data_IF_613150847125
#
_entry.id   IF_613150847125
#
_cell.length_a   1.000
_cell.length_b   1.000
_cell.length_c   1.000
_cell.angle_alpha   90.00
_cell.angle_beta   90.00
_cell.angle_gamma   90.00
#
_symmetry.space_group_name_H-M   'P 1'
#
loop_
_entity.id
_entity.type
_entity.pdbx_description
1 polymer ?
#
# COMPACT_ATOMS: atom_id res chain seq x y z
N UNK A 1 33.22 -14.49 -4.55
CA UNK A 1 31.89 -15.04 -4.04
C UNK A 1 30.57 -13.91 -3.48
N UNK A 2 29.33 -14.29 -3.92
CA UNK A 2 28.39 -13.06 -3.36
C UNK A 2 28.40 -13.14 -2.35
N UNK A 3 28.64 -12.08 -1.62
CA UNK A 3 28.30 -11.43 -0.16
C UNK A 3 26.79 -12.04 -0.08
N UNK A 4 26.30 -12.88 0.62
CA UNK A 4 24.96 -13.07 1.01
C UNK A 4 24.44 -11.81 2.39
N UNK A 5 24.13 -10.92 2.01
CA UNK A 5 23.53 -10.08 2.93
C UNK A 5 23.01 -10.50 3.77
N UNK A 6 22.53 -10.86 5.07
CA UNK A 6 21.90 -11.08 6.26
C UNK A 6 20.49 -10.90 5.62
N UNK A 7 19.86 -11.80 6.06
CA UNK A 7 18.31 -11.79 5.82
C UNK A 7 17.62 -11.08 6.45
N UNK A 8 16.95 -9.83 5.73
CA UNK A 8 16.33 -8.88 6.05
C UNK A 8 15.12 -9.56 7.07
N UNK A 9 15.13 -8.19 7.95
CA UNK A 9 14.19 -8.77 9.16
C UNK A 9 13.36 -7.36 9.30
N UNK A 10 11.97 -7.58 9.76
CA UNK A 10 11.24 -6.62 10.10
C UNK A 10 11.49 -5.43 11.17
N UNK A 11 11.14 -4.36 11.01
CA UNK A 11 11.32 -3.73 12.11
C UNK A 11 10.69 -4.03 13.28
N UNK A 12 11.44 -3.95 14.53
CA UNK A 12 10.95 -4.54 15.32
C UNK A 12 10.12 -3.36 16.14
N UNK A 13 10.15 -2.42 15.88
CA UNK A 13 9.95 -0.88 16.12
C UNK A 13 7.69 -1.13 16.04
N UNK A 14 6.90 -1.26 16.65
CA UNK A 14 6.05 -0.61 16.50
C UNK A 14 5.14 0.64 17.25
N UNK A 15 5.00 1.23 15.89
CA UNK A 15 4.14 2.42 16.44
C UNK A 15 2.47 2.01 17.22
N UNK A 16 2.42 2.81 18.21
CA UNK A 16 1.61 3.42 19.14
C UNK A 16 0.67 4.59 18.54
N UNK A 17 -0.59 3.92 18.18
CA UNK A 17 -1.76 5.28 18.24
C UNK A 17 -1.82 6.09 19.41
N UNK A 18 -1.49 7.48 19.58
CA UNK A 18 -1.64 8.23 19.99
C UNK A 18 -3.32 8.74 20.50
N UNK A 19 -3.64 8.89 22.15
CA UNK A 19 -5.04 8.67 22.09
C UNK A 19 -5.79 9.85 21.44
N UNK A 20 -5.28 10.62 21.00
CA UNK A 20 -6.01 12.04 20.39
C UNK A 20 -5.11 12.36 19.26
N UNK A 21 -4.99 11.39 18.26
CA UNK A 21 -4.41 12.00 17.05
C UNK A 21 -4.80 13.27 16.14
N UNK A 22 -4.45 13.47 15.39
CA UNK A 22 -5.03 15.06 14.59
C UNK A 22 -5.46 14.13 13.46
N UNK A 23 -6.79 15.57 12.94
CA UNK A 23 -7.31 14.77 11.69
C UNK A 23 -6.85 14.12 10.66
N UNK A 24 -5.33 14.58 10.46
CA UNK A 24 -4.73 14.01 9.24
C UNK A 24 -4.77 13.15 9.59
N UNK A 25 -3.95 12.40 10.66
CA UNK A 25 -3.22 11.18 11.21
C UNK A 25 -4.53 10.31 11.02
N UNK A 26 -5.76 10.46 11.84
CA UNK A 26 -7.04 9.96 11.62
C UNK A 26 -7.30 9.03 10.09
N UNK A 27 -7.33 9.86 9.30
CA UNK A 27 -7.01 9.60 7.87
C UNK A 27 -6.16 8.82 7.60
N UNK A 28 -5.03 8.97 8.15
CA UNK A 28 -4.21 7.70 7.83
C UNK A 28 -4.20 6.65 8.52
N UNK A 29 -4.61 6.26 9.75
CA UNK A 29 -4.92 5.51 10.12
C UNK A 29 -6.46 4.59 9.70
N UNK A 30 -6.93 5.15 9.41
CA UNK A 30 -8.51 4.60 8.45
C UNK A 30 -8.19 3.99 7.18
N UNK A 31 -6.65 4.69 6.21
CA UNK A 31 -6.22 4.13 5.07
C UNK A 31 -5.18 3.03 5.34
N UNK A 32 -4.78 2.95 6.89
CA UNK A 32 -4.28 1.77 6.96
C UNK A 32 -5.16 0.58 7.12
N UNK A 33 -6.51 0.88 7.77
CA UNK A 33 -6.95 0.12 8.57
C UNK A 33 -7.97 -0.35 6.98
N UNK A 34 -8.30 0.39 6.23
CA UNK A 34 -8.92 0.09 4.78
C UNK A 34 -7.65 -0.66 3.97
N UNK A 35 -6.54 -0.98 4.26
CA UNK A 35 -5.75 -1.51 3.43
C UNK A 35 -5.52 -2.68 4.20
N UNK A 36 -5.48 -3.19 5.44
CA UNK A 36 -5.62 -3.96 6.29
C UNK A 36 -7.07 -5.22 6.36
N UNK A 37 -7.65 -4.61 5.71
CA UNK A 37 -9.40 -5.38 5.30
C UNK A 37 -9.00 -5.26 3.89
N UNK A 38 -7.98 -5.29 2.52
CA UNK A 38 -8.01 -5.52 2.00
C UNK A 38 -8.77 -6.57 1.19
N UNK A 39 -8.29 -8.15 1.80
CA UNK A 39 -9.44 -9.29 1.45
C UNK A 39 -10.57 -9.53 1.49
N UNK A 40 -11.30 -8.12 2.10
CA UNK A 40 -12.74 -8.24 2.55
C UNK A 40 -13.77 -7.40 1.73
N UNK A 41 -15.12 -8.03 1.53
CA UNK A 41 -15.78 -6.81 0.86
C UNK A 41 -16.00 -5.52 0.39
N UNK A 42 -15.97 -4.90 -0.36
CA UNK A 42 -15.95 -3.34 -0.43
C UNK A 42 -14.64 -2.25 0.05
N UNK A 43 -13.56 -3.56 -0.06
CA UNK A 43 -12.41 -2.62 0.58
C UNK A 43 -11.99 -1.81 -0.43
N UNK A 44 -12.02 -1.81 -1.51
CA UNK A 44 -11.53 -0.51 -3.04
C UNK A 44 -12.05 0.86 -2.43
N UNK A 45 -13.69 0.53 -2.22
CA UNK A 45 -14.32 1.46 -1.81
C UNK A 45 -14.20 2.14 -0.90
N UNK A 46 -13.91 1.48 0.54
CA UNK A 46 -13.35 2.30 1.62
C UNK A 46 -12.34 2.86 1.28
N UNK A 47 -11.04 2.49 0.83
CA UNK A 47 -9.95 3.12 0.58
C UNK A 47 -10.07 4.54 -0.44
N UNK A 48 -11.02 4.24 -1.83
CA UNK A 48 -11.44 5.54 -2.34
C UNK A 48 -12.22 6.39 -1.66
N UNK A 49 -13.31 6.22 -0.59
CA UNK A 49 -13.71 7.55 0.18
C UNK A 49 -12.80 8.37 1.02
N UNK A 50 -11.53 7.89 1.18
CA UNK A 50 -10.70 8.90 1.98
C UNK A 50 -9.63 9.54 0.87
N UNK A 51 -10.15 9.63 -0.75
CA UNK A 51 -9.36 10.12 -1.51
C UNK A 51 -9.71 11.32 -1.62
N UNK A 52 -9.69 12.76 -1.59
CA UNK A 52 -10.05 13.93 -2.88
C UNK A 52 -9.90 13.18 -4.22
N UNK A 53 -11.02 13.99 -5.37
CA UNK A 53 -10.59 13.67 -6.69
C UNK A 53 -9.74 14.22 -7.29
N UNK A 54 -9.20 14.80 -6.88
CA UNK A 54 -7.77 15.64 -7.46
C UNK A 54 -6.57 14.85 -6.82
N UNK A 55 -6.77 13.88 -6.28
CA UNK A 55 -5.83 12.60 -5.91
C UNK A 55 -4.97 12.51 -7.18
N UNK A 56 -3.09 12.54 -6.53
CA UNK A 56 -1.95 12.25 -7.35
C UNK A 56 -1.65 10.60 -6.88
N UNK A 57 -1.24 10.21 -7.22
CA UNK A 57 -0.52 8.66 -6.63
C UNK A 57 0.32 8.08 -7.44
N UNK A 58 1.69 8.21 -6.92
CA UNK A 58 2.85 8.29 -7.39
C UNK A 58 3.45 6.70 -6.60
N UNK A 59 3.93 6.17 -7.28
CA UNK A 59 4.81 4.37 -6.59
C UNK A 59 5.71 4.76 -6.88
N UNK A 60 6.69 4.97 -6.64
CA UNK A 60 8.31 4.97 -6.35
C UNK A 60 9.20 3.87 -5.92
N UNK A 61 10.45 3.84 -6.79
CA UNK A 61 11.20 4.74 -8.01
C UNK A 61 10.95 4.39 -8.79
N UNK A 62 11.37 5.73 -9.48
CA UNK A 62 10.92 5.91 -10.88
C UNK A 62 11.52 4.43 -11.18
N UNK A 63 12.87 3.52 -11.19
CA UNK A 63 12.97 2.59 -11.76
C UNK A 63 11.99 1.49 -12.08
N UNK A 64 10.58 1.78 -11.38
CA UNK A 64 9.75 0.84 -11.46
C UNK A 64 8.91 1.59 -12.74
N UNK A 65 9.14 2.53 -13.37
CA UNK A 65 8.51 2.94 -14.71
C UNK A 65 6.62 3.21 -14.11
N UNK A 66 6.17 3.34 -13.25
CA UNK A 66 5.07 3.34 -12.94
C UNK A 66 4.33 4.98 -13.03
N UNK A 67 2.69 4.79 -13.75
CA UNK A 67 2.69 6.32 -14.21
C UNK A 67 2.11 6.80 -12.97
N UNK A 68 1.91 8.21 -12.74
CA UNK A 68 1.07 9.07 -11.86
C UNK A 68 -0.63 8.39 -12.12
N UNK A 69 -0.90 7.66 -10.97
CA UNK A 69 -2.27 7.63 -11.46
C UNK A 69 -3.29 8.31 -10.25
N UNK A 70 -4.69 8.86 -11.04
CA UNK A 70 -5.70 9.62 -10.37
C UNK A 70 -6.63 8.25 -9.62
N UNK A 71 -7.52 9.20 -8.87
CA UNK A 71 -8.28 8.34 -8.02
C UNK A 71 -8.88 7.22 -8.53
N UNK A 72 -9.74 7.62 -9.77
CA UNK A 72 -9.96 6.44 -10.50
C UNK A 72 -9.24 4.93 -11.23
N UNK A 73 -8.10 5.80 -11.91
CA UNK A 73 -6.72 4.95 -11.96
C UNK A 73 -6.23 3.85 -11.02
N UNK A 74 -6.37 4.64 -9.77
CA UNK A 74 -5.77 3.83 -8.36
C UNK A 74 -6.81 2.75 -8.26
N UNK A 75 -8.00 3.59 -8.37
CA UNK A 75 -9.47 2.10 -7.64
C UNK A 75 -9.15 1.48 -8.83
N UNK A 76 -9.16 1.38 -10.19
CA UNK A 76 -9.00 0.02 -10.77
C UNK A 76 -7.85 -0.52 -10.89
N UNK A 77 -6.64 0.18 -10.30
CA UNK A 77 -4.76 -0.80 -10.37
C UNK A 77 -5.34 -1.69 -9.00
N UNK A 78 -5.73 -0.82 -7.48
CA UNK A 78 -5.76 -1.44 -6.71
C UNK A 78 -6.76 -2.99 -6.90
N UNK A 79 -7.93 -2.40 -7.62
CA UNK A 79 -9.22 -3.35 -7.69
C UNK A 79 -8.37 -4.39 -8.33
N UNK A 80 -7.49 -4.63 -9.46
CA UNK A 80 -6.61 -5.47 -10.17
C UNK A 80 -5.63 -6.21 -9.24
N UNK A 81 -4.92 -5.67 -8.37
CA UNK A 81 -4.35 -6.15 -7.47
C UNK A 81 -4.48 -7.19 -6.64
N UNK A 82 -5.68 -6.63 -6.53
CA UNK A 82 -6.81 -7.35 -4.95
C UNK A 82 -7.18 -8.70 -5.28
N UNK A 83 -7.33 -8.90 -7.22
CA UNK A 83 -7.12 -10.21 -7.36
C UNK A 83 -6.03 -11.17 -7.70
N UNK A 84 -4.84 -10.83 -7.01
CA UNK A 84 -3.51 -11.79 -7.37
C UNK A 84 -3.04 -11.52 -5.50
N UNK A 85 -3.75 -11.03 -4.47
CA UNK A 85 -3.80 -11.39 -3.23
C UNK A 85 -4.70 -12.19 -2.75
N UNK A 86 -4.41 -12.74 -1.81
CA UNK A 86 -4.79 -13.94 -0.35
C UNK A 86 -5.15 -13.17 0.31
N UNK A 87 -4.07 -12.88 0.69
CA UNK A 87 -3.65 -12.31 2.38
C UNK A 87 -2.60 -11.07 2.44
N UNK A 88 -3.01 -10.28 3.15
CA UNK A 88 -2.35 -8.23 2.81
C UNK A 88 -2.28 -8.00 4.59
N UNK A 89 -1.11 -7.35 4.98
CA UNK A 89 -1.58 -6.26 6.05
C UNK A 89 0.16 -5.58 6.43
N UNK A 90 -0.44 -4.33 6.37
CA UNK A 90 0.35 -3.37 6.81
C UNK A 90 0.78 -3.27 8.23
N UNK A 91 1.96 -3.41 8.79
CA UNK A 91 2.21 -2.70 9.71
C UNK A 91 2.96 -1.39 10.05
N UNK A 92 2.54 -0.11 10.49
CA UNK A 92 3.41 0.89 11.03
C UNK A 92 4.13 1.06 12.31
N UNK A 93 5.60 1.92 11.75
CA UNK A 93 6.65 1.39 12.73
C UNK A 93 7.06 3.42 13.27
N UNK A 94 6.77 4.12 12.09
CA UNK A 94 6.65 5.03 12.25
C UNK A 94 6.13 6.20 11.59
N UNK A 95 5.75 7.70 12.30
CA UNK A 95 4.85 8.64 11.47
C UNK A 95 6.01 9.33 11.84
N UNK A 96 5.98 10.60 10.98
CA UNK A 96 5.92 12.14 11.07
C UNK A 96 5.16 12.99 10.57
N UNK A 97 4.40 13.98 11.12
CA UNK A 97 3.45 14.98 10.80
C UNK A 97 4.26 16.13 10.92
N UNK A 98 3.59 17.25 9.86
CA UNK A 98 4.17 18.49 9.83
C UNK A 98 3.13 19.10 8.65
N UNK A 99 2.45 20.02 9.38
CA UNK A 99 1.58 20.89 8.52
C UNK A 99 -0.03 19.93 8.17
N UNK A 100 -0.08 20.10 6.60
CA UNK A 100 -0.57 19.08 5.69
C UNK A 100 -0.22 18.03 5.36
N UNK A 101 0.90 17.80 5.81
CA UNK A 101 1.84 16.52 5.05
C UNK A 101 2.21 15.48 6.81
N UNK A 102 1.41 13.57 6.23
CA UNK A 102 2.29 13.08 6.94
C UNK A 102 3.36 11.91 6.31
N UNK A 103 4.30 11.58 6.90
CA UNK A 103 5.33 10.63 6.21
C UNK A 103 5.14 9.52 7.23
N UNK A 104 4.70 8.26 7.01
CA UNK A 104 4.72 7.16 7.78
C UNK A 104 5.94 6.15 7.06
N UNK A 105 6.34 5.35 7.80
CA UNK A 105 7.20 4.18 7.67
C UNK A 105 7.06 2.88 8.03
N UNK A 106 6.21 2.07 7.20
CA UNK A 106 5.69 0.64 6.83
C UNK A 106 6.59 -0.36 6.77
N UNK A 107 6.10 -1.79 7.09
CA UNK A 107 6.30 -3.14 6.82
C UNK A 107 4.62 -3.96 5.85
N UNK A 108 4.92 -4.49 5.05
CA UNK A 108 3.80 -5.11 4.22
C UNK A 108 4.19 -6.50 4.10
N UNK A 109 3.32 -7.26 4.45
CA UNK A 109 3.32 -9.03 4.18
C UNK A 109 2.46 -9.22 3.52
N UNK A 110 2.30 -10.42 2.65
CA UNK A 110 0.91 -10.83 1.80
C UNK A 110 1.33 -12.65 1.71
N UNK A 111 0.44 -12.44 0.96
CA UNK A 111 0.49 -13.97 0.16
C UNK A 111 -0.86 -13.83 -1.08
N UNK A 112 0.07 -14.38 -2.09
CA UNK A 112 -0.80 -13.98 -3.28
C UNK A 112 -1.47 -15.60 -3.75
N UNK A 113 -2.39 -15.66 -4.79
CA UNK A 113 -3.12 -16.68 -4.73
C UNK A 113 -2.28 -17.83 -5.18
N UNK A 114 -1.24 -17.86 -5.83
CA UNK A 114 -0.79 -18.92 -6.35
C UNK A 114 0.55 -18.93 -5.31
N UNK A 115 0.21 -18.74 -3.69
CA UNK A 115 1.07 -19.29 -2.58
C UNK A 115 2.31 -18.40 -2.97
N UNK A 116 2.52 -17.35 -3.23
CA UNK A 116 3.80 -16.06 -3.72
C UNK A 116 3.79 -15.54 -2.00
N UNK A 117 4.77 -15.37 -1.43
CA UNK A 117 4.91 -14.47 -0.42
C UNK A 117 5.13 -13.27 -0.78
N UNK A 118 4.83 -11.93 0.08
CA UNK A 118 4.94 -10.96 -0.62
C UNK A 118 5.57 -10.37 0.98
N UNK A 119 6.71 -9.82 1.13
CA UNK A 119 7.31 -9.10 2.42
C UNK A 119 8.49 -7.64 1.43
N UNK A 120 7.08 -6.33 2.05
CA UNK A 120 8.25 -5.12 1.27
C UNK A 120 7.98 -4.18 2.47
N UNK A 121 9.22 -3.22 2.32
CA UNK A 121 9.33 -2.34 3.67
C UNK A 121 9.29 -0.99 2.69
N UNK A 122 8.42 0.27 3.39
CA UNK A 122 7.90 1.27 2.06
C UNK A 122 7.65 2.65 3.18
N UNK A 123 8.19 4.13 2.87
CA UNK A 123 7.83 5.07 2.88
C UNK A 123 6.92 5.86 2.56
N UNK A 124 5.55 6.02 3.27
CA UNK A 124 4.45 6.41 2.61
C UNK A 124 4.36 8.05 2.98
N UNK A 125 3.84 9.31 1.88
CA UNK A 125 4.05 10.25 2.18
C UNK A 125 2.82 10.72 1.47
N UNK A 126 1.96 11.23 2.82
CA UNK A 126 0.28 11.92 2.46
C UNK A 126 0.81 13.22 2.31
N UNK A 127 -0.41 13.87 1.48
CA UNK A 127 -1.06 15.11 1.39
C UNK A 127 -2.51 15.09 1.74
N UNK A 128 -2.95 16.46 2.26
CA UNK A 128 -4.07 16.46 2.57
C UNK A 128 -5.02 18.02 2.15
N UNK A 129 -5.88 17.64 2.00
CA UNK A 129 -6.99 19.12 1.86
C UNK A 129 -7.88 18.73 3.12
N UNK A 130 -8.38 20.41 3.38
CA UNK A 130 -9.45 20.63 4.41
C UNK A 130 -10.64 19.65 4.25
N UNK A 131 -11.78 19.00 5.01
CA UNK A 131 -13.01 18.51 4.74
C UNK A 131 -13.83 19.32 4.24
N UNK A 132 -14.71 18.90 2.90
CA UNK A 132 -15.48 19.23 2.54
C UNK A 132 -16.86 19.48 2.56
N UNK A 133 -17.01 18.75 4.37
CA UNK A 133 -18.28 19.19 4.62
C UNK A 133 -17.49 19.52 6.54
N UNK A 134 -18.31 20.13 6.99
CA UNK A 134 -18.39 20.28 8.97
C UNK A 134 -17.93 19.56 9.71
N UNK A 135 -16.90 18.99 10.35
CA UNK A 135 -16.61 17.82 10.99
C UNK A 135 -16.12 16.57 10.51
N UNK A 136 -15.96 17.12 9.16
CA UNK A 136 -15.77 15.60 8.27
C UNK A 136 -13.83 15.58 8.35
N UNK A 137 -13.46 14.60 7.95
CA UNK A 137 -12.05 14.50 7.99
C UNK A 137 -11.53 14.45 6.69
N UNK A 138 -9.97 15.78 7.13
CA UNK A 138 -9.29 15.75 6.04
C UNK A 138 -9.14 14.83 4.76
N UNK A 139 -9.16 14.99 3.80
CA UNK A 139 -8.99 14.00 2.27
C UNK A 139 -7.69 14.19 1.59
N UNK A 140 -7.17 12.87 1.11
CA UNK A 140 -6.09 12.46 0.86
C UNK A 140 -5.96 13.68 -0.82
N UNK A 141 -5.41 14.41 -1.07
CA UNK A 141 -4.76 14.71 -2.51
C UNK A 141 -3.63 14.62 -3.10
N UNK A 142 -2.85 13.51 -2.19
CA UNK A 142 -1.29 13.22 -2.94
C UNK A 142 -0.77 12.20 -2.21
N UNK A 143 -0.58 10.80 -2.90
CA UNK A 143 0.32 10.29 -2.01
C UNK A 143 1.71 9.84 -2.55
N UNK A 144 2.52 9.42 -2.02
CA UNK A 144 3.71 9.21 -2.59
C UNK A 144 4.43 7.87 -2.01
N UNK A 145 4.54 6.65 -2.31
CA UNK A 145 5.09 5.56 -1.83
C UNK A 145 5.97 5.52 -2.54
N UNK A 146 6.99 4.97 -1.67
CA UNK A 146 8.59 4.54 -1.79
C UNK A 146 8.47 3.18 -1.81
N UNK A 147 8.68 2.18 -2.82
CA UNK A 147 8.26 1.02 -1.94
C UNK A 147 9.76 0.12 -2.22
N UNK A 148 10.12 -0.80 -1.75
CA UNK A 148 11.24 -1.92 -1.84
C UNK A 148 10.93 -2.64 -3.18
N UNK A 149 11.15 -1.47 -4.67
CA UNK A 149 11.18 -2.02 -5.61
C UNK A 149 11.80 -3.56 -6.21
N UNK A 150 12.75 -4.30 -5.35
CA UNK A 150 13.13 -5.28 -5.61
C UNK A 150 12.17 -6.27 -5.40
N UNK A 151 11.86 -6.30 -4.04
CA UNK A 151 10.48 -7.16 -3.84
C UNK A 151 9.27 -6.90 -4.05
N UNK A 152 8.81 -5.69 -4.77
CA UNK A 152 7.70 -5.66 -5.35
C UNK A 152 7.66 -6.60 -6.51
N UNK A 153 8.92 -6.22 -7.31
CA UNK A 153 9.14 -7.09 -8.53
C UNK A 153 9.40 -8.09 -9.05
N UNK A 154 9.69 -8.93 -7.94
CA UNK A 154 10.37 -10.28 -7.66
C UNK A 154 8.48 -10.88 -7.22
N UNK A 155 7.98 -10.32 -6.67
CA UNK A 155 6.65 -11.01 -6.31
C UNK A 155 5.96 -10.94 -7.72
N UNK A 156 5.54 -9.57 -8.04
CA UNK A 156 4.72 -9.83 -9.42
C UNK A 156 5.36 -10.92 -10.68
N UNK A 157 6.84 -10.85 -10.55
CA UNK A 157 7.57 -12.02 -11.37
C UNK A 157 7.11 -13.13 -11.18
N UNK A 158 7.18 -13.70 -9.85
CA UNK A 158 6.89 -14.98 -9.67
C UNK A 158 5.48 -15.50 -9.93
N UNK A 159 4.30 -14.34 -9.05
CA UNK A 159 3.33 -14.49 -8.84
C UNK A 159 2.45 -14.96 -10.33
N UNK A 160 2.98 -13.91 -11.71
CA UNK A 160 2.63 -14.16 -13.36
C UNK A 160 3.26 -15.80 -13.70
N UNK A 161 4.40 -15.96 -13.26
CA UNK A 161 5.02 -17.62 -13.48
C UNK A 161 4.65 -18.82 -13.01
N UNK A 162 3.94 -18.51 -11.86
CA UNK A 162 3.03 -19.76 -11.32
C UNK A 162 1.87 -19.64 -11.61
N UNK A 163 1.34 -18.14 -12.02
CA UNK A 163 -0.29 -18.57 -12.36
C UNK A 163 0.16 -19.01 -13.74
N UNK A 164 1.35 -18.88 -14.97
CA UNK A 164 1.17 -19.37 -16.25
C UNK A 164 1.07 -21.04 -16.24
N UNK A 165 2.17 -21.36 -15.19
CA UNK A 165 2.57 -22.53 -15.06
C UNK A 165 0.51 -23.49 -14.59
N UNK A 166 0.64 -22.88 -14.14
CA UNK A 166 -1.36 -23.57 -13.45
C UNK A 166 -2.19 -23.22 -14.69
N UNK A 167 -2.14 -22.32 -15.78
CA UNK A 167 -2.80 -22.01 -16.88
C UNK A 167 -2.21 -23.11 -17.54
N UNK A 168 -1.18 -23.20 -17.64
CA UNK A 168 -0.38 -24.46 -19.00
C UNK A 168 0.00 -25.83 -18.57
N UNK A 169 -0.36 -25.99 -17.48
CA UNK A 169 -0.51 -27.74 -16.47
C UNK A 169 -1.32 -28.28 -16.74
N UNK A 170 -2.65 -28.21 -17.95
CA UNK A 170 -3.31 -28.76 -18.44
C UNK A 170 -3.21 -29.23 -19.63
N UNK A 171 -2.79 -30.20 -20.49
CA UNK A 171 -3.64 -31.36 -21.48
C UNK A 171 -3.37 -32.50 -20.77
N UNK A 172 -4.87 -32.95 -20.68
CA UNK A 172 -5.28 -34.02 -20.84
C UNK A 172 -5.37 -34.53 -19.48
#
# INVERSE_FOLDING_TARGET
>A
MPSRSPPWKPSSIKYTRPPNPSPNLQTVFAFIDACNEWTKTRSVERTMVLFDDTLEHRILPNSLARPVLNKKQYAEYTGGLLQRIKSYKISLHGVVESGDTIVIHTTSVGEGFNGTSFSGEEMTTFRFVPPAEQGGLPRICSVKEFVDSRSTYQFFLEERRKSEERAGGNPS
#
